data_IF_919796550084
#
_entry.id   IF_919796550084
#
_cell.length_a   1.000
_cell.length_b   1.000
_cell.length_c   1.000
_cell.angle_alpha   90.00
_cell.angle_beta   90.00
_cell.angle_gamma   90.00
#
_symmetry.space_group_name_H-M   'P 1'
#
loop_
_entity.id
_entity.type
_entity.pdbx_description
1 polymer ?
#
# COMPACT_ATOMS: atom_id res chain seq x y z
N UNK A 1 -3.53 16.67 -24.10
CA UNK A 1 -2.61 16.30 -23.69
C UNK A 1 -2.97 15.75 -22.45
N UNK A 2 -2.59 14.46 -22.25
CA UNK A 2 -3.71 13.71 -20.29
C UNK A 2 -2.16 14.22 -19.78
N UNK A 3 -2.38 14.83 -18.42
CA UNK A 3 -1.60 14.74 -17.57
C UNK A 3 -1.48 13.47 -16.89
N UNK A 4 -0.30 12.95 -16.41
CA UNK A 4 0.53 11.97 -15.49
C UNK A 4 -0.35 11.64 -14.45
N UNK A 5 -0.73 12.79 -13.54
CA UNK A 5 -1.89 12.37 -12.68
C UNK A 5 -2.89 11.88 -12.67
N UNK A 6 -3.87 12.31 -13.85
CA UNK A 6 -5.16 11.96 -14.17
C UNK A 6 -4.90 10.29 -15.17
N UNK A 7 -3.89 10.25 -16.08
CA UNK A 7 -3.85 8.95 -16.54
C UNK A 7 -3.40 7.53 -15.04
N UNK A 8 -2.45 8.29 -13.94
CA UNK A 8 -2.78 6.91 -12.98
C UNK A 8 -3.83 7.33 -11.77
N UNK A 9 -4.74 8.12 -11.77
CA UNK A 9 -5.90 7.86 -11.24
C UNK A 9 -6.89 7.33 -12.24
N UNK A 10 -7.10 7.11 -13.61
CA UNK A 10 -7.68 6.36 -14.18
C UNK A 10 -7.23 4.71 -14.38
N UNK A 11 -5.74 4.55 -13.99
CA UNK A 11 -5.42 3.24 -13.67
C UNK A 11 -5.62 2.95 -12.82
N UNK A 12 -5.60 3.69 -11.56
CA UNK A 12 -6.52 3.54 -10.15
C UNK A 12 -8.01 3.08 -10.21
N UNK A 13 -8.61 3.88 -11.08
CA UNK A 13 -10.03 3.76 -11.06
C UNK A 13 -10.48 2.23 -11.56
N UNK A 14 -9.60 1.98 -12.49
CA UNK A 14 -9.80 0.33 -13.03
C UNK A 14 -9.80 -0.83 -12.10
N UNK A 15 -8.35 -0.76 -11.31
CA UNK A 15 -7.86 -1.65 -10.35
C UNK A 15 -9.10 -1.70 -9.03
N UNK A 16 -9.50 -0.72 -8.85
CA UNK A 16 -10.48 0.04 -7.64
C UNK A 16 -11.73 -0.89 -8.02
N UNK A 17 -12.33 -0.96 -9.02
CA UNK A 17 -13.38 -1.39 -9.82
C UNK A 17 -13.48 -2.92 -9.41
N UNK A 18 -12.24 -3.62 -10.27
CA UNK A 18 -12.18 -4.85 -9.81
C UNK A 18 -12.31 -5.77 -8.65
N UNK A 19 -11.27 -4.92 -7.83
CA UNK A 19 -11.15 -5.04 -6.40
C UNK A 19 -12.69 -4.88 -5.95
N UNK A 20 -13.66 -4.23 -5.85
CA UNK A 20 -14.79 -3.98 -5.25
C UNK A 20 -15.88 -4.95 -5.94
N UNK A 21 -15.46 -5.50 -7.43
CA UNK A 21 -16.40 -6.52 -7.55
C UNK A 21 -15.64 -7.95 -6.75
N UNK A 22 -14.74 -8.36 -6.45
CA UNK A 22 -14.18 -9.50 -5.69
C UNK A 22 -14.82 -9.20 -4.52
N UNK A 23 -14.70 -8.15 -3.80
CA UNK A 23 -15.23 -8.22 -2.82
C UNK A 23 -14.26 -8.72 -1.72
N UNK A 24 -12.65 -8.08 -1.98
CA UNK A 24 -11.94 -8.56 -0.77
C UNK A 24 -11.86 -7.39 -0.09
N UNK A 25 -10.60 -7.39 0.85
CA UNK A 25 -9.87 -6.09 1.82
C UNK A 25 -8.70 -5.99 0.51
N UNK A 26 -8.82 -4.81 0.27
CA UNK A 26 -7.66 -3.66 0.23
C UNK A 26 -6.45 -3.45 0.71
N UNK A 27 -5.27 -3.96 0.38
CA UNK A 27 -3.85 -2.88 0.11
C UNK A 27 -3.69 -1.56 -0.29
N UNK A 28 -3.70 -0.78 -0.08
CA UNK A 28 -4.06 0.87 -0.72
C UNK A 28 -2.79 1.64 -0.69
N UNK A 29 -1.66 2.00 -1.37
CA UNK A 29 -0.36 2.43 -1.19
C UNK A 29 -0.85 3.43 -1.88
N UNK A 30 -0.26 4.63 -1.28
CA UNK A 30 0.51 5.76 -2.26
C UNK A 30 1.53 6.24 -1.56
N UNK A 31 2.27 7.31 -2.27
CA UNK A 31 3.64 7.45 -2.55
C UNK A 31 3.54 8.76 -2.85
N UNK A 32 4.15 9.40 -2.42
CA UNK A 32 4.39 11.13 -2.52
C UNK A 32 6.38 11.41 -2.78
N UNK A 33 6.53 12.64 -2.71
CA UNK A 33 8.39 12.57 -2.68
C UNK A 33 9.02 12.16 -1.55
N UNK A 34 8.09 12.36 -0.24
CA UNK A 34 8.93 12.29 0.70
C UNK A 34 8.94 11.53 1.48
N UNK A 35 7.87 10.49 1.32
CA UNK A 35 6.84 9.41 2.29
C UNK A 35 5.79 8.46 1.40
N UNK A 36 5.72 7.48 1.58
CA UNK A 36 4.68 6.35 1.26
C UNK A 36 3.80 5.90 2.44
N UNK A 37 2.62 5.20 1.81
CA UNK A 37 1.38 5.08 2.91
C UNK A 37 1.14 3.50 2.34
N UNK A 38 0.84 3.11 3.26
CA UNK A 38 0.02 1.75 3.57
C UNK A 38 -1.46 1.55 4.18
N UNK A 39 -2.37 1.42 3.67
CA UNK A 39 -3.41 1.23 4.83
C UNK A 39 -4.30 0.05 4.14
N UNK A 40 -4.43 -0.92 5.08
CA UNK A 40 -5.51 -1.85 4.95
C UNK A 40 -7.08 -1.97 4.96
N UNK A 41 -8.13 -1.79 3.77
CA UNK A 41 -9.24 -1.26 3.97
C UNK A 41 -10.24 -2.30 3.81
N UNK A 42 -11.55 -2.50 4.30
CA UNK A 42 -12.54 -3.34 4.32
C UNK A 42 -12.92 -3.78 3.00
N UNK A 43 -13.27 -4.91 2.53
CA UNK A 43 -13.48 -4.92 1.51
C UNK A 43 -15.20 -4.60 1.34
N UNK A 44 -16.10 -3.85 1.89
CA UNK A 44 -17.11 -2.94 2.05
C UNK A 44 -16.51 -1.69 1.64
N UNK A 45 -15.31 -1.25 1.81
CA UNK A 45 -14.35 -0.23 2.03
C UNK A 45 -14.44 1.15 2.85
N UNK A 46 -15.44 0.65 3.57
CA UNK A 46 -16.05 2.05 4.52
C UNK A 46 -15.13 1.69 6.50
N UNK A 47 -14.04 1.14 6.13
CA UNK A 47 -13.24 0.86 7.38
C UNK A 47 -11.85 0.67 7.39
N UNK A 48 -10.96 1.53 7.58
CA UNK A 48 -9.47 1.44 7.81
C UNK A 48 -9.04 0.59 9.37
N UNK A 49 -8.64 -1.06 8.57
CA UNK A 49 -8.21 -1.91 9.14
C UNK A 49 -6.97 -1.96 9.88
N UNK A 50 -5.75 -1.72 8.89
CA UNK A 50 -4.80 -1.05 9.85
C UNK A 50 -3.75 -0.42 8.76
N UNK A 51 -3.06 0.56 9.56
CA UNK A 51 -2.58 1.47 8.63
C UNK A 51 -1.07 1.78 9.46
N UNK A 52 0.16 1.91 8.06
CA UNK A 52 1.11 2.47 8.13
C UNK A 52 1.97 3.52 7.25
N UNK A 53 2.58 4.11 7.87
CA UNK A 53 3.61 5.41 6.88
C UNK A 53 4.77 5.71 7.42
N UNK A 54 5.81 6.35 6.70
CA UNK A 54 6.61 6.58 6.99
C UNK A 54 6.44 8.18 7.61
N UNK A 55 5.59 8.81 7.31
CA UNK A 55 5.16 9.94 8.14
C UNK A 55 5.75 9.01 9.84
N UNK A 56 5.72 7.69 10.37
CA UNK A 56 5.50 7.09 11.65
C UNK A 56 7.08 7.40 11.53
N UNK A 57 7.52 8.32 12.51
CA UNK A 57 9.43 7.94 12.72
C UNK A 57 9.93 6.77 12.96
N UNK A 58 9.10 5.88 13.79
CA UNK A 58 10.01 4.34 13.70
C UNK A 58 9.82 3.72 12.20
N UNK A 59 9.59 4.55 10.83
CA UNK A 59 8.94 3.65 9.81
C UNK A 59 10.13 4.47 9.18
N UNK A 60 11.09 5.52 9.36
CA UNK A 60 11.65 5.84 8.41
C UNK A 60 13.20 5.54 8.47
N UNK A 61 13.62 5.13 7.29
CA UNK A 61 14.95 4.72 7.63
C UNK A 61 15.82 5.72 7.58
N UNK A 62 17.07 5.99 8.26
CA UNK A 62 18.08 7.05 8.82
C UNK A 62 17.26 8.24 8.61
N UNK A 63 15.88 8.43 9.30
CA UNK A 63 15.10 9.47 8.80
C UNK A 63 14.45 10.22 7.75
N UNK A 64 14.78 9.19 6.58
CA UNK A 64 13.86 9.61 5.27
C UNK A 64 13.14 8.88 5.12
N UNK A 65 12.26 9.47 4.54
CA UNK A 65 10.87 8.39 4.20
C UNK A 65 10.52 8.38 2.60
N UNK A 66 11.90 9.05 1.74
CA UNK A 66 11.48 8.66 0.51
C UNK A 66 12.39 7.12 0.08
N UNK A 67 13.14 6.79 1.00
CA UNK A 67 14.15 5.65 0.16
C UNK A 67 13.28 4.19 0.27
N UNK A 68 14.00 3.38 -0.57
CA UNK A 68 13.37 1.85 -0.57
C UNK A 68 13.14 1.55 0.91
N UNK A 69 14.55 1.30 1.68
CA UNK A 69 14.57 1.02 2.96
C UNK A 69 13.03 1.24 3.89
N UNK A 70 12.99 2.58 3.72
CA UNK A 70 12.15 2.96 4.41
C UNK A 70 10.29 2.32 3.89
N UNK A 71 10.46 2.39 2.87
CA UNK A 71 9.20 1.14 1.93
C UNK A 71 9.30 0.27 2.66
N UNK A 72 10.41 -0.59 2.66
CA UNK A 72 10.65 -2.03 2.97
C UNK A 72 10.08 -1.84 4.49
N UNK A 73 10.05 -0.97 5.25
CA UNK A 73 10.12 -1.17 6.59
C UNK A 73 8.09 -0.85 6.63
N UNK A 74 7.60 0.39 5.79
CA UNK A 74 6.41 0.19 6.01
C UNK A 74 5.33 -1.17 5.50
N UNK A 75 6.22 -1.87 4.67
CA UNK A 75 5.67 -3.23 3.80
C UNK A 75 5.36 -4.25 4.97
N UNK A 76 6.63 -4.34 6.04
CA UNK A 76 6.55 -5.36 6.90
C UNK A 76 5.78 -4.95 8.21
N UNK A 77 5.36 -3.39 8.63
CA UNK A 77 4.87 -2.76 9.23
C UNK A 77 2.95 -2.77 9.34
N UNK A 78 2.65 -2.73 8.16
CA UNK A 78 1.36 -3.09 7.51
C UNK A 78 1.18 -4.41 7.46
N UNK A 79 1.92 -5.53 7.05
CA UNK A 79 1.63 -6.75 7.04
C UNK A 79 1.27 -6.93 8.55
N UNK A 80 2.51 -7.04 9.62
CA UNK A 80 1.85 -7.72 10.93
C UNK A 80 0.86 -6.79 11.82
N UNK A 81 0.29 -5.50 11.38
CA UNK A 81 -0.76 -4.76 11.85
C UNK A 81 -1.93 -5.52 10.91
N UNK A 82 -2.13 -5.99 9.80
CA UNK A 82 -2.97 -6.62 9.19
C UNK A 82 -3.31 -7.84 9.78
N UNK A 83 -2.24 -8.67 9.91
CA UNK A 83 -2.57 -9.71 11.01
C UNK A 83 -3.19 -9.76 12.06
N UNK A 84 -2.27 -8.77 12.55
CA UNK A 84 -2.87 -8.34 13.79
C UNK A 84 -4.30 -7.98 14.01
N UNK A 85 -5.01 -7.78 13.12
CA UNK A 85 -6.18 -7.46 13.25
C UNK A 85 -7.09 -8.46 12.30
N UNK A 86 -6.53 -9.93 11.68
CA UNK A 86 -7.19 -10.77 11.47
C UNK A 86 -7.12 -10.71 9.95
N UNK A 87 -6.29 -10.40 9.42
CA UNK A 87 -6.70 -10.15 8.04
C UNK A 87 -5.16 -10.95 7.49
N UNK A 88 -5.01 -11.84 6.99
CA UNK A 88 -3.74 -12.60 5.99
C UNK A 88 -3.95 -12.56 4.73
N UNK A 89 -5.20 -12.01 3.84
CA UNK A 89 -4.98 -12.11 2.70
C UNK A 89 -6.03 -10.38 2.27
N UNK A 90 -5.30 -10.00 1.08
CA UNK A 90 -5.93 -8.70 0.22
C UNK A 90 -5.73 -8.92 -0.93
N UNK A 91 -6.06 -7.94 -1.59
CA UNK A 91 -5.73 -7.28 -3.07
C UNK A 91 -5.29 -6.01 -2.82
N UNK A 92 -4.09 -5.99 -3.76
CA UNK A 92 -2.94 -4.72 -4.15
C UNK A 92 -3.76 -3.66 -4.45
N UNK A 93 -3.52 -2.43 -4.66
CA UNK A 93 -4.06 -1.37 -4.97
C UNK A 93 -3.12 -0.50 -4.53
N UNK A 94 -2.17 -0.52 -6.05
CA UNK A 94 -1.20 0.90 -6.16
C UNK A 94 -1.36 1.98 -6.25
N UNK A 95 -2.45 2.52 -6.49
CA UNK A 95 -3.33 3.83 -6.63
C UNK A 95 -2.70 4.03 -8.48
N UNK A 96 -2.44 3.37 -8.97
CA UNK A 96 -2.15 3.53 -10.44
C UNK A 96 -0.47 3.56 -10.74
N UNK A 97 0.29 3.76 -9.43
CA UNK A 97 1.72 4.00 -9.85
C UNK A 97 2.19 2.39 -10.05
N UNK A 98 3.69 2.90 -10.63
CA UNK A 98 3.80 1.20 -11.40
C UNK A 98 4.53 0.85 -10.34
N UNK A 99 4.34 -0.35 -10.80
CA UNK A 99 5.29 -1.45 -9.72
C UNK A 99 6.36 -1.40 -9.47
N UNK A 100 7.22 -0.80 -8.98
CA UNK A 100 8.54 -0.10 -9.16
C UNK A 100 9.14 0.35 -8.10
N UNK A 101 10.21 0.51 -7.45
CA UNK A 101 11.10 1.12 -6.48
C UNK A 101 10.26 1.25 -5.32
N UNK A 102 9.97 1.78 -4.56
CA UNK A 102 9.52 1.58 -3.74
C UNK A 102 8.33 1.22 -3.05
N UNK A 103 7.31 0.87 -4.32
CA UNK A 103 6.09 0.41 -4.18
C UNK A 103 6.49 -1.11 -4.53
N UNK A 104 7.46 -1.36 -4.72
CA UNK A 104 7.27 -2.74 -5.56
C UNK A 104 8.38 -3.06 -3.78
N UNK A 105 9.08 -2.63 -3.33
CA UNK A 105 9.77 -3.38 -2.33
C UNK A 105 9.03 -3.23 -0.98
N UNK A 106 7.96 -2.21 -0.95
CA UNK A 106 6.92 -2.34 0.41
C UNK A 106 6.23 -3.73 0.03
N UNK A 107 5.56 -3.91 -1.66
CA UNK A 107 4.86 -5.14 -1.51
C UNK A 107 5.32 -6.43 -1.66
N UNK A 108 6.69 -6.30 -1.67
CA UNK A 108 7.73 -7.58 -1.39
C UNK A 108 7.72 -7.98 0.48
N UNK A 109 8.63 -6.65 0.55
CA UNK A 109 8.46 -6.66 2.00
C UNK A 109 6.85 -7.23 2.86
N UNK A 110 5.84 -6.57 2.63
CA UNK A 110 4.61 -7.58 2.96
C UNK A 110 4.63 -8.76 2.72
N UNK A 111 4.59 -9.23 1.71
CA UNK A 111 4.61 -10.81 1.00
C UNK A 111 5.44 -11.12 2.23
N UNK A 112 6.59 -11.18 2.01
CA UNK A 112 7.60 -11.59 3.44
C UNK A 112 7.98 -11.94 4.72
N UNK A 113 6.01 -10.71 5.18
CA UNK A 113 5.67 -10.60 6.22
C UNK A 113 4.68 -11.94 6.35
N UNK A 114 4.17 -12.66 5.55
CA UNK A 114 2.99 -13.41 5.23
C UNK A 114 1.63 -13.02 4.99
N UNK A 115 1.45 -11.57 4.29
CA UNK A 115 0.92 -11.10 3.53
C UNK A 115 0.53 -11.95 2.66
N UNK A 116 -0.87 -11.95 1.94
CA UNK A 116 -1.21 -12.64 0.54
C UNK A 116 -1.62 -11.89 -0.11
N UNK A 117 -1.34 -11.96 -1.73
CA UNK A 117 -1.54 -10.86 -2.61
C UNK A 117 -0.94 -11.55 -3.32
#
# INVERSE_FOLDING_TARGET
MQDKKQARLRRARKTRAKIAELKVNRLFVIRTNSHIYASVISAEGNNVLATASTVQAALRANGNGSTVDAAKAVGTAIAEKAKAAGVTQVAFDRSGFQFHGRIKALAEAAREAGLQF
#
